data_IF_023993029929
#
_entry.id   IF_023993029929
#
_cell.length_a   1.000
_cell.length_b   1.000
_cell.length_c   1.000
_cell.angle_alpha   90.00
_cell.angle_beta   90.00
_cell.angle_gamma   90.00
#
_symmetry.space_group_name_H-M   'P 1'
#
loop_
_entity.id
_entity.type
_entity.pdbx_description
1 polymer ?
#
# COMPACT_ATOMS: atom_id res chain seq x y z
N UNK A 1 -0.76 64.30 13.11
CA UNK A 1 -0.57 64.11 11.53
C UNK A 1 -1.76 63.90 10.53
N UNK A 2 -1.62 65.05 9.43
CA UNK A 2 -3.10 65.57 9.09
C UNK A 2 -2.95 64.32 7.35
N UNK A 3 -3.85 64.39 7.64
CA UNK A 3 -4.52 63.33 6.65
C UNK A 3 -4.02 64.05 5.32
N UNK A 4 -3.72 65.01 4.64
CA UNK A 4 -2.55 65.29 3.69
C UNK A 4 -1.43 64.39 3.31
N UNK A 5 -0.45 64.26 4.68
CA UNK A 5 0.59 63.63 4.39
C UNK A 5 0.62 62.03 4.10
N UNK A 6 -0.11 61.16 4.36
CA UNK A 6 -0.60 59.61 4.11
C UNK A 6 -0.88 59.54 2.20
N UNK A 7 -1.55 60.09 2.39
CA UNK A 7 -1.72 61.08 0.39
C UNK A 7 -0.42 61.02 -0.26
N UNK A 8 0.60 61.82 0.16
CA UNK A 8 1.57 62.31 -0.78
C UNK A 8 2.96 61.08 0.32
N UNK A 9 3.02 60.21 0.51
CA UNK A 9 3.59 59.11 0.92
C UNK A 9 2.80 57.80 0.02
N UNK A 10 1.57 57.60 -0.11
CA UNK A 10 1.08 56.73 -1.46
C UNK A 10 1.35 57.06 -2.26
N UNK A 11 1.16 58.25 -2.90
CA UNK A 11 1.91 58.49 -4.12
C UNK A 11 3.16 58.59 -4.67
N UNK A 12 3.91 58.61 -3.99
CA UNK A 12 5.54 58.23 -4.01
C UNK A 12 5.87 56.80 -4.23
N UNK A 13 4.92 55.80 -3.68
CA UNK A 13 5.23 54.49 -3.53
C UNK A 13 4.45 53.71 -5.24
N UNK A 14 3.82 54.61 -5.65
CA UNK A 14 3.09 54.43 -6.65
C UNK A 14 3.83 54.75 -7.85
N UNK A 15 4.85 55.86 -7.98
CA UNK A 15 5.82 56.04 -8.73
C UNK A 15 7.09 55.07 -9.32
N UNK A 16 7.06 54.77 -8.00
CA UNK A 16 8.55 53.40 -8.30
C UNK A 16 8.29 51.96 -8.77
N UNK A 17 6.62 51.99 -9.04
CA UNK A 17 6.42 51.02 -9.83
C UNK A 17 6.90 51.41 -11.04
N UNK A 18 6.64 51.81 -11.63
CA UNK A 18 6.38 52.46 -13.51
C UNK A 18 7.77 52.95 -13.90
N UNK A 19 8.88 53.17 -13.47
CA UNK A 19 10.39 53.50 -14.34
C UNK A 19 10.95 51.67 -14.41
N UNK A 20 10.11 50.84 -15.08
CA UNK A 20 10.55 49.89 -15.71
C UNK A 20 11.63 49.59 -16.97
N UNK A 21 12.59 50.28 -16.68
CA UNK A 21 14.01 49.80 -17.27
C UNK A 21 14.38 48.64 -16.76
N UNK A 22 14.08 47.43 -17.41
CA UNK A 22 14.27 46.03 -17.43
C UNK A 22 14.67 45.62 -18.08
N UNK A 23 15.81 46.17 -18.17
CA UNK A 23 17.48 45.71 -19.27
C UNK A 23 18.20 44.40 -18.91
N UNK A 24 17.12 43.58 -19.09
CA UNK A 24 18.03 42.27 -18.53
C UNK A 24 19.14 41.69 -19.29
N UNK A 25 20.31 41.91 -18.07
CA UNK A 25 21.64 41.43 -18.16
C UNK A 25 21.47 39.64 -18.48
N UNK A 26 21.67 39.23 -20.07
CA UNK A 26 21.90 37.95 -19.79
C UNK A 26 23.11 37.65 -19.73
N UNK A 27 23.46 37.39 -18.09
CA UNK A 27 24.51 37.28 -17.70
C UNK A 27 24.78 35.65 -18.46
N UNK A 28 26.18 35.32 -18.40
CA UNK A 28 26.63 34.02 -18.98
C UNK A 28 26.45 32.77 -17.78
N UNK A 29 26.38 33.58 -16.42
CA UNK A 29 26.16 32.28 -15.42
C UNK A 29 24.65 32.13 -15.51
N UNK A 30 23.51 32.40 -15.72
CA UNK A 30 22.12 31.85 -16.12
C UNK A 30 21.91 31.30 -16.84
N UNK A 31 22.63 31.39 -18.38
CA UNK A 31 22.75 29.84 -19.22
C UNK A 31 23.53 28.80 -19.05
N UNK A 32 24.52 28.71 -17.78
CA UNK A 32 24.83 27.45 -17.64
C UNK A 32 23.69 26.59 -16.52
N UNK A 33 23.13 27.83 -15.93
CA UNK A 33 22.44 26.74 -14.93
C UNK A 33 21.14 26.49 -16.18
N UNK A 34 20.69 27.47 -17.14
CA UNK A 34 19.68 26.05 -17.55
C UNK A 34 19.80 24.95 -18.36
N UNK A 35 21.55 25.29 -18.94
CA UNK A 35 22.49 24.02 -19.43
C UNK A 35 22.01 22.70 -18.46
N UNK A 36 22.20 22.79 -17.41
CA UNK A 36 22.47 21.91 -16.35
C UNK A 36 21.39 21.00 -15.89
N UNK A 37 20.64 22.10 -15.72
CA UNK A 37 18.75 21.56 -15.92
C UNK A 37 18.73 20.45 -16.87
N UNK A 38 18.79 21.00 -18.08
CA UNK A 38 18.56 19.99 -19.04
C UNK A 38 19.21 18.29 -19.44
N UNK A 39 20.38 18.59 -18.39
CA UNK A 39 21.06 17.05 -18.41
C UNK A 39 20.75 16.39 -17.40
N UNK A 40 20.07 16.84 -16.54
CA UNK A 40 19.52 15.93 -14.76
C UNK A 40 18.37 15.41 -16.05
N UNK A 41 17.74 16.05 -16.39
CA UNK A 41 16.35 15.44 -16.67
C UNK A 41 16.61 14.45 -17.99
N UNK A 42 17.47 14.54 -18.69
CA UNK A 42 18.16 13.13 -19.55
C UNK A 42 18.41 11.92 -18.86
N UNK A 43 19.54 12.12 -17.89
CA UNK A 43 19.53 11.24 -16.76
C UNK A 43 18.50 10.21 -15.75
N UNK A 44 17.38 11.25 -15.79
CA UNK A 44 16.19 10.63 -15.33
C UNK A 44 15.29 9.86 -15.94
N UNK A 45 15.32 10.45 -17.42
CA UNK A 45 14.21 9.78 -18.15
C UNK A 45 14.53 8.45 -18.73
N UNK A 46 16.42 8.26 -18.93
CA UNK A 46 16.99 7.38 -18.97
C UNK A 46 16.81 6.25 -17.95
N UNK A 47 17.01 6.54 -17.05
CA UNK A 47 16.68 5.94 -15.61
C UNK A 47 15.22 5.13 -15.62
N UNK A 48 14.14 6.14 -16.03
CA UNK A 48 12.81 5.80 -16.04
C UNK A 48 12.00 4.88 -17.47
N UNK A 49 12.68 5.22 -18.37
CA UNK A 49 12.77 3.93 -19.20
C UNK A 49 13.26 2.84 -18.97
N UNK A 50 14.81 2.36 -18.67
CA UNK A 50 15.18 1.57 -18.47
C UNK A 50 14.58 0.62 -17.33
N UNK A 51 13.96 1.57 -16.38
CA UNK A 51 12.78 0.91 -14.93
C UNK A 51 11.77 0.34 -15.68
N UNK A 52 10.89 1.38 -16.76
CA UNK A 52 9.84 0.74 -17.28
C UNK A 52 9.68 -0.37 -18.27
N UNK A 53 11.06 -0.50 -18.85
CA UNK A 53 11.86 -1.80 -19.67
C UNK A 53 11.93 -2.94 -18.48
N UNK A 54 12.10 -3.17 -17.55
CA UNK A 54 12.36 -3.79 -16.20
C UNK A 54 10.78 -4.32 -15.94
N UNK A 55 10.53 -3.35 -15.78
CA UNK A 55 9.11 -3.48 -15.47
C UNK A 55 7.75 -4.56 -16.65
N UNK A 56 8.52 -4.58 -17.67
CA UNK A 56 7.65 -5.74 -19.11
C UNK A 56 7.82 -6.32 -18.93
N UNK A 57 8.32 -7.54 -17.36
CA UNK A 57 7.91 -8.70 -17.40
C UNK A 57 6.24 -9.45 -17.07
N UNK A 58 5.61 -8.60 -16.84
CA UNK A 58 4.49 -9.04 -16.82
C UNK A 58 3.66 -9.41 -15.62
N UNK A 59 4.42 -9.26 -14.65
CA UNK A 59 4.19 -9.69 -13.37
C UNK A 59 4.24 -8.16 -12.31
N UNK A 60 4.70 -7.26 -12.80
CA UNK A 60 4.41 -5.26 -12.33
C UNK A 60 3.55 -5.47 -13.02
N UNK A 61 2.11 -4.82 -12.46
CA UNK A 61 1.10 -3.81 -12.14
C UNK A 61 1.67 -2.68 -12.44
N UNK A 62 0.66 -1.58 -12.98
CA UNK A 62 0.72 -0.49 -12.70
C UNK A 62 0.26 0.47 -11.29
N UNK A 63 -0.64 -0.16 -11.00
CA UNK A 63 -0.91 -0.34 -9.45
C UNK A 63 0.52 -1.11 -8.37
N UNK A 64 1.23 -0.43 -7.40
CA UNK A 64 1.94 -1.22 -6.96
C UNK A 64 1.36 -1.89 -5.65
N UNK A 65 -0.28 -1.46 -5.10
CA UNK A 65 -0.57 -2.55 -4.21
C UNK A 65 -0.98 -4.03 -5.11
N UNK A 66 -1.01 -3.79 -6.01
CA UNK A 66 -0.93 -5.75 -6.87
C UNK A 66 0.34 -6.00 -7.66
N UNK A 67 1.64 -5.13 -7.30
CA UNK A 67 2.77 -5.65 -7.99
C UNK A 67 3.79 -7.21 -7.00
N UNK A 68 3.86 -8.29 -7.92
CA UNK A 68 3.75 -9.63 -7.03
C UNK A 68 5.04 -9.65 -6.81
N UNK A 69 6.12 -8.30 -6.79
CA UNK A 69 7.38 -8.55 -6.21
C UNK A 69 7.32 -7.56 -4.85
N UNK A 70 6.48 -6.51 -4.71
CA UNK A 70 5.80 -5.79 -3.43
C UNK A 70 5.51 -6.77 -2.45
N UNK A 71 4.56 -7.50 -3.24
CA UNK A 71 3.69 -8.34 -2.03
C UNK A 71 5.16 -9.44 -1.32
N UNK A 72 5.95 -9.93 -2.16
CA UNK A 72 6.56 -11.44 -2.20
C UNK A 72 7.72 -10.40 -1.04
N UNK A 73 8.17 -9.26 -1.41
CA UNK A 73 8.94 -8.32 -0.40
C UNK A 73 8.22 -8.17 0.72
N UNK A 74 7.24 -8.07 0.99
CA UNK A 74 6.27 -7.84 2.51
C UNK A 74 6.19 -9.26 2.73
N UNK A 75 5.70 -10.30 2.71
CA UNK A 75 5.78 -11.62 2.66
C UNK A 75 7.11 -12.08 3.33
N UNK A 76 8.10 -11.57 2.51
CA UNK A 76 9.17 -12.06 3.26
C UNK A 76 10.16 -11.34 4.05
N UNK A 77 9.79 -10.03 4.41
CA UNK A 77 9.94 -9.28 5.64
C UNK A 77 9.45 -9.43 6.88
N UNK A 78 7.95 -10.45 6.75
CA UNK A 78 6.98 -11.04 7.87
C UNK A 78 7.51 -12.16 8.20
N UNK A 79 7.86 -12.85 7.17
CA UNK A 79 8.77 -14.13 7.83
C UNK A 79 10.00 -13.89 8.69
N UNK A 80 11.32 -13.31 8.51
CA UNK A 80 12.19 -12.83 8.69
C UNK A 80 11.77 -12.38 10.32
N UNK A 81 10.62 -11.75 10.62
CA UNK A 81 10.26 -11.02 11.35
C UNK A 81 9.72 -12.15 12.76
N UNK A 82 8.80 -12.90 12.30
CA UNK A 82 8.49 -14.34 13.12
C UNK A 82 8.96 -15.38 13.21
N UNK A 83 10.11 -15.42 12.67
CA UNK A 83 10.65 -17.02 12.72
C UNK A 83 9.48 -17.69 12.61
N UNK A 84 8.91 -17.82 11.23
CA UNK A 84 7.85 -18.95 11.38
C UNK A 84 8.56 -19.61 9.89
N UNK A 85 8.66 -21.51 9.75
CA UNK A 85 9.01 -21.29 8.66
C UNK A 85 7.57 -21.79 8.10
N UNK A 86 7.69 -21.20 6.79
CA UNK A 86 5.91 -21.33 5.74
C UNK A 86 6.02 -22.68 5.45
N UNK A 87 7.08 -23.40 4.66
CA UNK A 87 7.38 -24.75 4.57
C UNK A 87 6.05 -25.84 5.33
N UNK A 88 5.89 -25.68 6.64
CA UNK A 88 5.13 -26.41 7.76
C UNK A 88 3.91 -26.31 7.63
N UNK A 89 3.45 -25.32 7.27
CA UNK A 89 1.68 -25.00 7.12
C UNK A 89 1.46 -25.32 5.89
N UNK A 90 2.16 -25.81 4.68
CA UNK A 90 2.01 -26.52 3.68
C UNK A 90 2.00 -28.32 3.60
N UNK A 91 2.84 -28.66 4.77
CA UNK A 91 3.47 -30.01 4.88
C UNK A 91 2.14 -31.19 4.82
N UNK A 92 0.70 -31.00 5.52
CA UNK A 92 0.11 -31.47 5.63
C UNK A 92 -0.94 -31.81 4.46
N UNK A 93 -1.18 -30.48 3.54
CA UNK A 93 -1.84 -30.38 2.48
C UNK A 93 -1.33 -31.55 1.04
N UNK A 94 0.44 -31.76 0.88
CA UNK A 94 0.84 -31.92 -0.07
C UNK A 94 1.53 -33.59 0.79
N UNK A 95 0.78 -34.46 0.39
CA UNK A 95 1.03 -36.20 1.26
C UNK A 95 1.65 -36.75 0.10
N UNK A 96 1.78 -36.28 -1.24
CA UNK A 96 2.85 -36.90 -2.17
C UNK A 96 4.35 -36.10 -2.01
N UNK A 97 4.63 -35.23 -1.07
CA UNK A 97 5.83 -34.49 -0.99
C UNK A 97 6.14 -34.03 -2.76
N UNK A 98 5.36 -33.83 -3.38
CA UNK A 98 5.85 -33.19 -4.91
C UNK A 98 6.23 -32.10 -5.02
N UNK A 99 5.79 -31.22 -3.60
CA UNK A 99 5.60 -29.57 -4.01
C UNK A 99 4.64 -28.84 -4.56
N UNK A 100 3.29 -29.42 -4.71
CA UNK A 100 2.31 -29.32 -5.42
C UNK A 100 0.83 -29.24 -4.17
N UNK A 101 0.36 -28.08 -4.44
CA UNK A 101 -1.01 -28.02 -3.14
C UNK A 101 -2.09 -27.75 -4.22
N UNK A 102 -3.72 -27.44 -3.81
CA UNK A 102 -4.74 -26.68 -4.45
C UNK A 102 -4.42 -25.44 -4.12
N UNK A 103 -5.31 -24.11 -5.08
CA UNK A 103 -5.64 -22.80 -4.78
C UNK A 103 -6.04 -22.56 -2.64
N UNK A 104 -7.12 -23.65 -3.25
CA UNK A 104 -7.64 -23.47 -1.93
C UNK A 104 -6.59 -24.26 -0.61
N UNK A 105 -6.24 -25.28 -0.70
CA UNK A 105 -5.57 -25.14 0.17
C UNK A 105 -3.91 -24.30 0.66
N UNK A 106 -3.59 -23.27 -0.29
CA UNK A 106 -2.41 -22.52 -0.51
C UNK A 106 -3.08 -21.35 0.37
N UNK A 107 -4.60 -21.35 0.17
CA UNK A 107 -5.21 -19.73 1.04
C UNK A 107 -5.08 -20.69 2.68
N UNK A 108 -5.65 -21.19 2.85
CA UNK A 108 -5.66 -21.84 4.28
C UNK A 108 -4.33 -22.24 4.94
N UNK A 109 -3.55 -22.74 4.05
CA UNK A 109 -2.00 -22.22 4.37
C UNK A 109 -1.17 -20.95 5.05
N UNK A 110 -1.87 -20.29 4.10
CA UNK A 110 -1.61 -18.45 4.23
C UNK A 110 -1.91 -18.11 5.24
N UNK A 111 -3.54 -18.45 5.27
CA UNK A 111 -4.53 -17.87 6.48
C UNK A 111 -3.49 -18.54 7.98
N UNK A 112 -3.59 -20.03 8.40
CA UNK A 112 -2.92 -20.36 8.96
C UNK A 112 -1.47 -19.10 9.69
N UNK A 113 -1.39 -19.33 8.94
CA UNK A 113 0.31 -18.09 8.93
C UNK A 113 -0.20 -17.10 9.89
N UNK A 114 -0.09 -16.90 10.89
CA UNK A 114 -0.47 -15.53 11.53
C UNK A 114 -0.09 -14.36 10.88
N UNK A 115 1.25 -14.54 10.81
CA UNK A 115 2.63 -13.64 9.78
C UNK A 115 1.37 -12.81 8.42
N UNK A 116 0.51 -13.64 7.90
CA UNK A 116 -0.33 -12.84 6.60
C UNK A 116 -1.56 -12.70 7.11
N UNK A 117 -2.06 -12.73 8.32
CA UNK A 117 -3.80 -12.35 8.22
C UNK A 117 -3.88 -11.13 7.45
N UNK A 118 -2.92 -10.11 7.58
CA UNK A 118 -2.99 -8.44 7.01
C UNK A 118 -2.97 -8.63 5.20
N UNK A 119 -3.06 -9.20 4.84
CA UNK A 119 -3.09 -9.64 3.36
C UNK A 119 -4.44 -9.64 2.96
N UNK A 120 -4.86 -9.09 2.08
CA UNK A 120 -6.17 -8.76 1.16
C UNK A 120 -6.01 -9.86 0.45
N UNK A 121 -7.38 -10.53 0.59
CA UNK A 121 -7.68 -11.51 -0.36
C UNK A 121 -6.77 -11.48 -2.24
N UNK A 122 -7.12 -10.22 -2.57
CA UNK A 122 -6.53 -9.81 -3.59
C UNK A 122 -5.48 -10.01 -3.89
N UNK A 123 -4.04 -9.57 -3.22
CA UNK A 123 -3.02 -9.81 -2.77
C UNK A 123 -2.41 -11.81 -2.94
N UNK A 124 -3.14 -12.43 -1.77
CA UNK A 124 -2.76 -13.70 -1.80
C UNK A 124 -3.48 -13.83 -3.42
N UNK A 125 -4.89 -14.00 -4.07
CA UNK A 125 -4.89 -14.28 -5.40
C UNK A 125 -3.90 -13.60 -6.53
N UNK A 126 -3.24 -12.55 -6.49
CA UNK A 126 -1.85 -12.41 -6.81
C UNK A 126 -0.70 -13.82 -6.87
N UNK A 127 -0.03 -13.89 -5.76
CA UNK A 127 0.60 -14.77 -5.27
C UNK A 127 -0.03 -15.88 -6.53
N UNK A 128 -1.26 -16.32 -5.57
CA UNK A 128 -2.08 -17.89 -6.15
C UNK A 128 -1.90 -18.19 -7.78
N UNK A 129 -1.86 -16.74 -8.48
CA UNK A 129 -1.89 -16.73 -10.14
C UNK A 129 -0.62 -17.22 -10.63
N UNK A 130 0.45 -16.18 -9.23
CA UNK A 130 1.53 -16.22 -10.27
C UNK A 130 2.37 -17.27 -9.97
N UNK A 131 2.38 -18.35 -8.90
CA UNK A 131 2.89 -19.78 -8.58
C UNK A 131 1.78 -20.99 -9.13
N UNK A 132 0.73 -20.45 -9.68
CA UNK A 132 -0.27 -21.38 -10.41
C UNK A 132 0.33 -22.13 -11.84
N UNK A 133 0.65 -23.24 -11.57
CA UNK A 133 1.09 -23.96 -13.12
C UNK A 133 0.07 -24.97 -13.81
N UNK A 134 0.17 -24.92 -14.79
CA UNK A 134 -0.43 -25.55 -16.06
C UNK A 134 -0.07 -27.20 -15.29
N UNK A 135 -1.10 -28.45 -15.30
CA UNK A 135 -0.71 -29.83 -14.94
C UNK A 135 -1.49 -30.29 -15.77
N UNK A 136 -0.91 -31.74 -15.78
CA UNK A 136 -1.75 -33.24 -16.32
C UNK A 136 -3.07 -32.98 -15.97
N UNK A 137 -3.95 -33.84 -16.18
CA UNK A 137 -5.49 -33.97 -16.34
C UNK A 137 -5.39 -34.77 -14.70
N UNK A 138 -4.59 -35.67 -14.44
CA UNK A 138 -4.49 -36.58 -13.27
C UNK A 138 -4.48 -35.04 -11.94
N UNK A 139 -3.55 -34.35 -11.91
CA UNK A 139 -3.19 -33.59 -10.88
C UNK A 139 -4.06 -32.20 -11.52
N UNK A 140 -5.26 -31.63 -11.65
CA UNK A 140 -5.28 -30.93 -12.31
C UNK A 140 -5.95 -29.41 -10.76
N UNK A 141 -6.31 -30.09 -10.49
CA UNK A 141 -6.39 -29.26 -8.84
C UNK A 141 -5.41 -29.12 -7.70
N UNK A 142 -4.26 -29.52 -8.68
CA UNK A 142 -3.16 -29.44 -7.72
C UNK A 142 -1.94 -28.58 -8.11
N UNK A 143 -2.70 -27.55 -8.63
CA UNK A 143 -1.35 -26.29 -9.78
C UNK A 143 -0.78 -25.54 -8.96
N UNK A 144 -0.84 -25.32 -7.81
CA UNK A 144 0.33 -24.07 -6.81
C UNK A 144 1.15 -24.60 -6.74
N UNK A 145 2.58 -24.39 -6.69
CA UNK A 145 4.01 -24.86 -6.42
C UNK A 145 4.38 -24.10 -5.54
N UNK A 146 3.91 -24.76 -4.30
CA UNK A 146 4.57 -24.23 -2.97
C UNK A 146 5.72 -24.32 -2.78
N UNK A 147 6.12 -25.45 -2.93
CA UNK A 147 7.56 -25.41 -3.26
C UNK A 147 8.89 -24.81 -3.68
N UNK A 148 8.49 -24.12 -4.67
CA UNK A 148 9.25 -23.06 -5.24
C UNK A 148 8.69 -21.97 -4.44
N UNK A 149 7.61 -21.52 -4.54
CA UNK A 149 6.91 -20.48 -3.42
C UNK A 149 7.76 -20.04 -1.88
N UNK A 150 7.93 -21.53 -1.19
CA UNK A 150 8.40 -21.43 -0.04
C UNK A 150 9.86 -21.09 -0.19
N UNK A 151 10.77 -21.94 -1.39
CA UNK A 151 12.24 -22.00 -1.51
C UNK A 151 12.81 -20.01 -1.91
N UNK A 152 11.67 -19.29 -2.45
CA UNK A 152 11.89 -17.90 -2.97
C UNK A 152 11.80 -17.28 -1.70
N UNK A 153 10.79 -17.36 -0.74
CA UNK A 153 10.53 -16.43 -0.11
C UNK A 153 11.63 -16.62 1.21
N UNK A 154 12.03 -18.56 1.52
CA UNK A 154 12.98 -18.79 2.68
C UNK A 154 13.44 -19.46 2.31
N UNK A 155 14.85 -19.19 1.29
CA UNK A 155 15.87 -20.05 0.86
C UNK A 155 16.66 -21.13 1.51
N UNK A 156 16.10 -22.43 1.33
CA UNK A 156 16.65 -23.76 2.18
C UNK A 156 17.52 -24.46 1.74
N UNK A 157 18.04 -24.04 0.33
CA UNK A 157 18.69 -24.57 -0.62
C UNK A 157 18.38 -26.33 -0.67
N UNK A 158 16.71 -26.45 -0.91
CA UNK A 158 16.64 -28.14 -1.03
C UNK A 158 16.43 -28.11 -2.74
N UNK A 159 17.64 -29.04 -2.69
CA UNK A 159 18.62 -29.50 -4.30
C UNK A 159 17.03 -30.04 -5.03
N UNK A 160 15.50 -30.54 -4.34
CA UNK A 160 14.99 -31.36 -5.06
C UNK A 160 13.88 -29.99 -5.83
N UNK A 161 13.60 -28.80 -5.27
CA UNK A 161 13.18 -27.49 -5.88
C UNK A 161 13.58 -27.29 -6.97
N UNK A 162 12.87 -27.48 -8.22
CA UNK A 162 13.17 -26.84 -9.54
C UNK A 162 13.14 -26.31 -10.22
N UNK A 163 13.52 -24.78 -9.97
CA UNK A 163 13.22 -23.32 -10.44
C UNK A 163 12.76 -22.88 -11.46
N UNK A 164 12.19 -23.06 -12.51
CA UNK A 164 12.36 -22.02 -13.97
C UNK A 164 12.94 -20.66 -13.84
N UNK A 165 12.95 -20.68 -14.81
CA UNK A 165 13.99 -18.93 -15.49
C UNK A 165 13.51 -18.12 -14.92
N UNK A 166 11.81 -18.26 -15.16
CA UNK A 166 10.84 -17.31 -14.40
C UNK A 166 11.16 -17.24 -12.81
N UNK A 167 10.89 -17.76 -11.89
CA UNK A 167 11.70 -17.63 -10.83
C UNK A 167 12.93 -17.76 -10.21
N UNK A 168 13.89 -17.76 -11.00
CA UNK A 168 14.99 -17.45 -10.67
C UNK A 168 15.29 -15.81 -10.90
N UNK A 169 14.59 -15.34 -11.94
CA UNK A 169 14.62 -14.12 -12.16
C UNK A 169 14.14 -13.11 -10.93
N UNK A 170 12.46 -13.54 -10.53
CA UNK A 170 11.75 -12.86 -9.14
C UNK A 170 13.00 -13.10 -8.31
N UNK A 171 13.50 -14.45 -8.26
CA UNK A 171 14.34 -14.39 -7.25
C UNK A 171 15.68 -13.45 -6.86
N UNK A 172 16.29 -13.08 -7.78
CA UNK A 172 17.38 -12.65 -8.04
C UNK A 172 16.66 -11.11 -7.96
N UNK A 173 15.83 -10.86 -8.46
CA UNK A 173 15.00 -9.47 -7.59
C UNK A 173 14.68 -8.99 -6.73
N UNK A 174 13.77 -10.08 -6.35
CA UNK A 174 13.86 -10.32 -4.38
C UNK A 174 14.71 -10.38 -3.67
N UNK A 175 16.10 -11.22 -4.30
CA UNK A 175 17.34 -10.73 -3.35
C UNK A 175 18.32 -9.19 -3.46
N UNK A 176 18.28 -8.60 -4.52
CA UNK A 176 18.57 -6.91 -5.23
C UNK A 176 17.88 -6.19 -4.64
N UNK A 177 16.78 -6.47 -4.02
CA UNK A 177 15.40 -5.75 -3.27
C UNK A 177 16.39 -5.72 -1.72
N UNK A 178 17.35 -4.70 -1.06
CA UNK A 178 17.77 -4.61 -0.17
C UNK A 178 16.23 -4.16 0.52
N UNK A 179 16.12 -5.25 1.76
CA UNK A 179 15.34 -4.78 2.69
C UNK A 179 15.52 -3.46 3.68
N UNK A 180 16.42 -3.17 3.41
CA UNK A 180 16.99 -1.49 4.28
C UNK A 180 15.93 -0.25 3.21
N UNK A 181 16.08 -0.40 1.95
CA UNK A 181 15.15 0.03 1.18
C UNK A 181 13.37 -0.56 1.53
N UNK A 182 13.23 -1.01 2.49
CA UNK A 182 11.71 -1.64 2.56
C UNK A 182 11.15 0.07 3.38
N UNK A 183 11.65 1.20 3.16
CA UNK A 183 11.32 2.60 3.04
C UNK A 183 10.37 2.76 1.58
N UNK A 184 10.40 2.53 0.93
CA UNK A 184 9.94 1.76 -0.78
C UNK A 184 8.47 0.65 -1.23
N UNK A 185 8.31 0.02 0.59
CA UNK A 185 7.56 -0.68 0.15
C UNK A 185 6.03 0.55 0.46
N UNK A 186 5.21 -0.33 -0.34
CA UNK A 186 3.59 0.62 -0.53
C UNK A 186 2.92 0.13 0.76
N UNK A 187 3.85 -0.64 1.86
CA UNK A 187 3.44 -0.80 3.35
C UNK A 187 4.55 -0.27 4.36
N UNK A 188 5.42 0.36 4.03
CA UNK A 188 6.02 0.75 5.01
C UNK A 188 5.28 1.48 5.96
N UNK A 189 6.20 0.69 6.91
CA UNK A 189 5.51 2.27 8.29
C UNK A 189 7.15 2.08 9.49
N UNK A 190 7.64 3.58 9.68
CA UNK A 190 8.59 3.87 10.23
C UNK A 190 8.32 3.16 11.73
N UNK A 191 9.35 2.55 12.78
CA UNK A 191 9.96 2.85 14.25
C UNK A 191 9.10 4.10 14.59
N UNK A 192 8.34 4.09 15.40
CA UNK A 192 8.64 5.18 16.27
C UNK A 192 9.12 4.84 17.83
N UNK A 193 9.28 5.91 18.58
CA UNK A 193 10.00 5.85 20.21
C UNK A 193 9.10 4.86 20.54
N UNK A 194 9.28 4.06 21.86
CA UNK A 194 8.31 3.31 22.54
C UNK A 194 6.97 3.65 23.33
N UNK A 195 7.02 5.27 23.90
CA UNK A 195 6.46 6.16 24.08
C UNK A 195 5.47 6.77 22.46
N UNK A 196 6.41 6.80 21.38
CA UNK A 196 5.07 6.94 20.56
C UNK A 196 4.33 6.16 19.77
N UNK A 197 4.98 4.90 20.12
CA UNK A 197 4.29 3.53 19.61
C UNK A 197 3.23 3.31 20.70
N UNK A 198 3.16 3.49 22.18
CA UNK A 198 1.74 3.63 23.11
C UNK A 198 0.95 4.44 22.81
N UNK A 199 1.38 5.89 22.10
CA UNK A 199 0.44 6.91 22.06
C UNK A 199 -0.21 6.37 20.80
N UNK A 200 0.48 6.21 19.41
CA UNK A 200 0.02 5.94 18.62
C UNK A 200 -0.99 5.05 18.19
N UNK A 201 -1.24 4.08 19.17
CA UNK A 201 -1.51 2.90 19.08
C UNK A 201 -2.85 3.39 19.94
N UNK A 202 -2.85 4.19 20.79
CA UNK A 202 -4.17 5.02 21.58
C UNK A 202 -4.48 5.26 20.50
N UNK A 203 -4.25 6.50 19.82
CA UNK A 203 -4.96 7.25 18.47
C UNK A 203 -5.13 6.75 17.67
N UNK A 204 -4.94 5.53 17.05
CA UNK A 204 -5.24 4.57 16.14
C UNK A 204 -6.86 4.05 16.62
N UNK A 205 -6.56 3.45 17.64
CA UNK A 205 -7.81 3.00 18.37
C UNK A 205 -9.15 4.23 18.80
N UNK A 206 -8.81 5.90 18.94
CA UNK A 206 -9.89 6.48 18.50
C UNK A 206 -10.43 6.98 17.43
N UNK A 207 -9.56 6.65 16.34
CA UNK A 207 -9.60 6.68 15.16
C UNK A 207 -10.50 5.61 14.60
N UNK A 208 -9.95 4.90 15.06
CA UNK A 208 -11.28 3.34 13.99
C UNK A 208 -12.49 3.00 14.99
N UNK A 209 -12.50 3.83 16.23
CA UNK A 209 -13.53 4.04 16.76
C UNK A 209 -14.94 4.94 16.26
N UNK A 210 -13.71 5.91 15.85
CA UNK A 210 -15.17 6.90 14.72
C UNK A 210 -15.16 7.07 13.68
N UNK A 211 -14.35 6.18 12.96
CA UNK A 211 -14.28 5.65 11.73
C UNK A 211 -15.50 4.53 11.17
N UNK A 212 -15.51 3.95 12.47
CA UNK A 212 -16.47 2.65 12.56
C UNK A 212 -17.98 3.20 12.89
N UNK A 213 -18.43 4.26 13.75
CA UNK A 213 -19.23 5.22 14.27
C UNK A 213 -20.08 5.92 13.17
N UNK A 214 -19.16 6.59 12.84
CA UNK A 214 -19.23 7.26 11.39
C UNK A 214 -19.40 6.58 9.94
N UNK A 215 -19.40 5.07 9.98
CA UNK A 215 -19.48 4.82 8.35
C UNK A 215 -18.99 4.97 7.51
N UNK A 216 -18.07 5.88 7.47
CA UNK A 216 -16.83 6.90 6.54
C UNK A 216 -15.89 5.62 6.12
N UNK A 217 -15.09 5.40 5.41
CA UNK A 217 -14.03 4.71 5.13
C UNK A 217 -12.84 5.13 5.19
N UNK A 218 -11.85 5.23 5.82
CA UNK A 218 -10.82 6.23 5.31
C UNK A 218 -9.67 6.08 4.28
N UNK A 219 -10.09 5.40 3.61
CA UNK A 219 -9.69 4.89 1.82
C UNK A 219 -10.28 5.78 1.40
N UNK A 220 -11.46 6.24 1.45
CA UNK A 220 -12.40 7.01 0.86
C UNK A 220 -12.09 8.51 0.62
N UNK A 221 -11.93 9.06 2.23
CA UNK A 221 -11.93 10.44 2.39
C UNK A 221 -10.35 10.93 2.06
N UNK A 222 -8.92 9.68 2.60
CA UNK A 222 -7.83 9.99 2.65
C UNK A 222 -7.45 10.19 0.79
N UNK A 223 -8.58 9.18 -0.30
CA UNK A 223 -8.01 8.44 -1.52
C UNK A 223 -8.31 9.81 -2.65
N UNK A 224 -9.35 10.99 -1.99
CA UNK A 224 -9.43 12.30 -2.68
C UNK A 224 -8.17 13.23 -3.17
N UNK A 225 -7.85 12.86 -1.76
CA UNK A 225 -6.32 13.33 -2.20
C UNK A 225 -5.36 12.68 -2.77
N UNK A 226 -4.94 11.35 -3.43
CA UNK A 226 -4.10 10.99 -4.34
C UNK A 226 -4.56 11.72 -5.58
N UNK A 227 -3.61 11.77 -6.00
CA UNK A 227 -3.41 12.70 -7.48
C UNK A 227 -3.94 11.64 -8.84
N UNK A 228 -3.41 10.05 -8.25
CA UNK A 228 -3.12 8.94 -9.17
C UNK A 228 -4.56 8.54 -9.48
N UNK A 229 -5.37 8.46 -8.35
CA UNK A 229 -7.05 8.03 -7.90
C UNK A 229 -7.75 8.58 -8.81
N UNK A 230 -7.48 10.16 -8.87
CA UNK A 230 -8.20 11.18 -9.23
C UNK A 230 -8.14 11.22 -10.84
N UNK A 231 -7.79 10.29 -11.30
CA UNK A 231 -7.63 10.63 -13.27
C UNK A 231 -7.08 11.89 -13.60
N UNK A 232 -5.59 12.78 -12.92
CA UNK A 232 -5.45 13.55 -13.65
C UNK A 232 -6.34 14.85 -13.28
N UNK A 233 -7.88 15.19 -13.07
CA UNK A 233 -8.96 15.96 -12.92
C UNK A 233 -8.67 17.25 -12.34
N UNK A 234 -7.40 16.80 -10.92
CA UNK A 234 -7.00 17.69 -10.18
C UNK A 234 -5.63 18.85 -10.91
N UNK A 235 -5.92 18.97 -12.28
CA UNK A 235 -5.23 20.05 -13.16
C UNK A 235 -5.08 20.76 -12.09
N UNK A 236 -5.29 21.46 -11.54
CA UNK A 236 -5.15 22.89 -10.53
C UNK A 236 -3.69 22.42 -9.73
N UNK A 237 -3.66 21.21 -9.36
CA UNK A 237 -2.72 21.02 -8.27
C UNK A 237 -1.06 20.96 -9.50
N UNK A 238 -1.00 20.40 -11.02
CA UNK A 238 -0.22 20.92 -11.44
C UNK A 238 0.85 21.89 -11.09
N UNK A 239 0.00 23.03 -10.98
CA UNK A 239 1.11 24.41 -10.45
C UNK A 239 1.65 24.34 -9.40
N UNK A 240 1.71 23.70 -8.15
CA UNK A 240 3.00 23.82 -7.20
C UNK A 240 4.03 23.30 -7.63
N UNK A 241 5.11 23.83 -6.84
CA UNK A 241 6.83 23.95 -7.04
C UNK A 241 7.64 22.35 -7.67
N UNK A 242 8.32 22.64 -8.27
CA UNK A 242 8.71 21.46 -9.00
C UNK A 242 9.27 20.57 -7.66
N UNK A 243 9.94 20.90 -6.69
CA UNK A 243 9.93 20.12 -5.37
C UNK A 243 8.79 19.20 -4.77
N UNK A 244 7.81 19.94 -5.06
CA UNK A 244 6.25 19.01 -4.40
C UNK A 244 6.40 17.87 -5.52
N UNK A 245 6.13 18.19 -6.76
CA UNK A 245 6.28 17.17 -7.84
C UNK A 245 7.22 16.06 -7.61
N UNK A 246 7.89 15.57 -6.73
CA UNK A 246 8.81 14.75 -6.83
C UNK A 246 8.25 13.93 -5.61
N UNK A 247 7.84 14.49 -4.66
CA UNK A 247 7.61 13.65 -3.31
C UNK A 247 5.93 12.84 -3.51
N UNK A 248 5.18 13.68 -4.59
CA UNK A 248 4.01 13.34 -4.49
C UNK A 248 3.31 12.19 -5.41
N UNK A 249 4.45 12.02 -6.13
CA UNK A 249 4.31 11.00 -8.18
C UNK A 249 4.34 9.27 -7.22
N UNK A 250 4.17 9.41 -6.07
CA UNK A 250 4.21 7.56 -5.36
C UNK A 250 1.96 7.38 -5.29
N UNK A 251 2.33 6.37 -5.66
CA UNK A 251 0.68 6.03 -5.79
C UNK A 251 0.78 5.44 -4.50
N UNK A 252 -0.67 6.10 -3.57
CA UNK A 252 -0.43 5.47 -2.44
C UNK A 252 -0.19 6.45 -1.49
N UNK A 253 0.63 7.71 -2.01
CA UNK A 253 1.13 8.70 -0.70
C UNK A 253 0.38 10.06 -1.42
N UNK A 254 -0.11 10.84 0.22
CA UNK A 254 -0.79 11.95 -0.22
C UNK A 254 0.83 13.36 0.83
N UNK A 255 0.87 14.37 0.41
CA UNK A 255 1.43 15.57 0.79
C UNK A 255 1.06 15.37 2.35
N UNK A 256 2.03 16.11 2.76
CA UNK A 256 1.55 16.37 4.45
C UNK A 256 0.31 17.41 4.53
N UNK A 257 0.27 18.45 3.41
CA UNK A 257 -0.76 19.21 3.29
C UNK A 257 -2.00 18.69 3.29
N UNK A 258 -2.11 17.83 2.73
CA UNK A 258 -3.24 16.93 1.67
C UNK A 258 -3.66 16.36 3.13
N UNK A 259 -2.30 15.43 3.59
CA UNK A 259 -3.15 14.51 5.18
C UNK A 259 -3.61 15.22 5.92
N UNK A 260 -2.81 16.21 6.58
CA UNK A 260 -3.82 17.40 7.62
C UNK A 260 -5.04 17.91 7.21
N UNK A 261 -5.47 18.03 6.32
CA UNK A 261 -6.93 18.38 6.03
C UNK A 261 -7.68 16.99 5.83
N UNK A 262 -7.05 16.15 4.92
CA UNK A 262 -7.85 14.65 5.85
C UNK A 262 -8.18 14.21 6.99
N UNK A 263 -7.14 14.39 7.34
CA UNK A 263 -7.13 14.04 8.83
C UNK A 263 -8.31 14.95 9.94
N UNK A 264 -7.98 16.16 9.62
CA UNK A 264 -9.25 16.79 10.61
C UNK A 264 -10.37 16.62 10.16
N UNK A 265 -10.64 16.09 8.57
CA UNK A 265 -11.98 15.59 8.03
C UNK A 265 -12.42 14.45 8.83
N UNK A 266 -11.19 13.88 9.01
CA UNK A 266 -11.11 12.07 9.22
C UNK A 266 -11.72 12.07 10.70
N UNK A 267 -10.86 12.88 11.43
CA UNK A 267 -11.34 12.48 13.00
C UNK A 267 -12.05 13.42 13.44
N UNK A 268 -12.77 14.62 12.68
CA UNK A 268 -13.29 15.87 13.04
C UNK A 268 -13.55 16.00 14.68
N UNK A 269 -14.71 15.76 15.53
CA UNK A 269 -14.46 16.22 16.87
C UNK A 269 -14.21 15.20 18.29
N UNK A 270 -13.07 14.58 17.59
CA UNK A 270 -12.09 13.71 18.23
C UNK A 270 -10.92 14.41 18.78
N UNK A 271 -10.76 15.93 18.89
CA UNK A 271 -9.90 16.65 19.76
C UNK A 271 -8.13 16.25 19.78
N UNK A 272 -7.81 15.61 18.27
CA UNK A 272 -6.49 15.02 18.20
C UNK A 272 -5.89 16.72 17.96
N UNK A 273 -4.67 16.58 18.98
CA UNK A 273 -3.81 17.64 18.76
C UNK A 273 -2.86 18.11 17.47
N UNK A 274 -2.32 18.86 16.54
CA UNK A 274 -1.18 18.84 15.86
C UNK A 274 -0.07 17.74 16.31
N UNK A 275 0.04 17.61 17.47
CA UNK A 275 1.11 16.88 17.68
C UNK A 275 0.97 15.18 17.60
N UNK A 276 -0.24 15.10 17.86
CA UNK A 276 -1.11 13.52 17.73
C UNK A 276 -1.09 13.62 16.44
N UNK A 277 -0.97 14.33 14.99
CA UNK A 277 -1.02 14.08 13.75
C UNK A 277 -0.19 13.99 13.29
N UNK A 278 0.76 14.57 14.42
CA UNK A 278 2.33 14.59 13.36
C UNK A 278 2.97 13.37 14.09
N UNK A 279 2.49 12.58 15.25
CA UNK A 279 3.01 11.46 15.78
C UNK A 279 2.72 10.49 14.49
N UNK A 280 1.37 10.27 14.28
CA UNK A 280 0.49 9.22 13.43
C UNK A 280 1.37 9.67 11.56
N UNK A 281 1.51 11.05 11.46
CA UNK A 281 2.17 11.32 10.55
C UNK A 281 3.72 10.42 10.35
N UNK A 282 4.55 10.80 11.70
CA UNK A 282 6.01 10.25 11.39
C UNK A 282 5.51 8.53 11.29
N UNK A 283 4.54 7.84 11.75
CA UNK A 283 4.47 6.59 12.31
C UNK A 283 4.27 5.60 10.47
N UNK A 284 3.42 6.77 9.63
CA UNK A 284 3.13 6.79 8.29
C UNK A 284 4.26 7.51 7.21
N UNK A 285 5.25 7.92 7.31
CA UNK A 285 5.81 8.96 6.97
C UNK A 285 6.91 7.86 5.50
N UNK A 286 6.62 8.19 4.08
CA UNK A 286 7.22 7.76 3.25
C UNK A 286 8.07 8.76 2.24
N UNK A 287 9.30 8.45 2.55
CA UNK A 287 9.90 9.73 0.96
C UNK A 287 9.58 11.35 1.60
N UNK A 288 8.91 11.23 2.89
CA UNK A 288 8.78 12.50 3.11
C UNK A 288 6.79 13.16 2.23
N UNK A 289 6.19 12.09 2.46
CA UNK A 289 4.81 11.88 1.72
C UNK A 289 4.03 10.92 3.37
N UNK A 290 2.79 11.03 2.81
CA UNK A 290 1.78 9.97 3.96
C UNK A 290 1.65 9.31 3.05
N UNK A 291 1.92 7.55 3.55
CA UNK A 291 1.48 6.32 2.92
C UNK A 291 -0.13 6.37 3.61
N UNK A 292 -0.90 6.82 2.78
CA UNK A 292 -2.41 6.90 3.41
C UNK A 292 -2.70 5.73 3.58
N UNK A 293 -1.92 4.43 2.19
CA UNK A 293 -2.45 3.04 1.75
C UNK A 293 -2.29 1.85 3.17
N UNK A 294 -1.15 2.27 3.68
CA UNK A 294 -0.46 1.81 5.26
C UNK A 294 -1.11 2.09 5.84
N UNK A 295 -1.44 3.43 6.17
CA UNK A 295 -2.65 3.65 6.75
C UNK A 295 -3.97 3.07 7.40
N UNK A 296 -4.72 3.21 5.63
CA UNK A 296 -5.96 2.67 5.65
C UNK A 296 -6.09 1.64 6.23
N UNK A 297 -5.14 0.59 5.32
CA UNK A 297 -4.88 -0.80 6.17
C UNK A 297 -4.74 -1.26 7.41
N UNK A 298 -4.18 -0.36 7.96
CA UNK A 298 -4.19 -0.32 9.62
C UNK A 298 -5.97 0.12 10.21
N UNK A 299 -6.25 0.97 9.74
CA UNK A 299 -7.46 1.57 9.89
C UNK A 299 -8.35 0.51 9.71
N UNK A 300 -8.95 0.33 8.34
CA UNK A 300 -10.12 -0.20 8.06
C UNK A 300 -10.36 -1.67 7.94
N UNK A 301 -9.20 -2.27 8.72
CA UNK A 301 -9.05 -3.89 9.19
C UNK A 301 -9.77 -4.01 10.37
N UNK A 302 -11.32 -5.11 9.92
CA UNK A 302 -12.70 -5.47 11.06
C UNK A 302 -12.05 -5.97 12.37
N UNK A 303 -12.12 -5.33 13.32
CA UNK A 303 -11.65 -5.42 14.72
C UNK A 303 -12.55 -6.87 15.06
N UNK A 304 -11.33 -7.75 14.49
CA UNK A 304 -11.81 -9.48 14.45
C UNK A 304 -13.12 -9.60 13.74
N UNK A 305 -13.19 -11.22 12.81
CA UNK A 305 -14.15 -11.84 12.36
C UNK A 305 -15.33 -11.31 13.44
N UNK A 306 -16.30 -10.80 13.16
CA UNK A 306 -17.92 -10.92 14.24
C UNK A 306 -17.65 -12.07 14.34
N UNK A 307 -17.77 -12.37 15.28
CA UNK A 307 -17.95 -13.68 16.39
C UNK A 307 -19.83 -14.17 15.60
N UNK A 308 -20.29 -14.47 14.64
CA UNK A 308 -21.67 -14.46 14.65
C UNK A 308 -21.93 -15.57 15.91
N UNK A 309 -22.42 -14.76 16.99
CA UNK A 309 -22.91 -15.59 18.14
C UNK A 309 -24.21 -16.23 17.40
N UNK A 310 -23.80 -17.72 17.56
CA UNK A 310 -24.20 -18.49 17.13
C UNK A 310 -25.93 -18.58 17.53
N UNK A 311 -26.85 -18.04 17.31
CA UNK A 311 -28.00 -17.54 18.02
C UNK A 311 -29.04 -18.55 18.26
N UNK A 312 -29.12 -19.44 18.82
CA UNK A 312 -30.05 -19.97 19.30
C UNK A 312 -30.49 -21.73 18.32
N UNK A 313 -30.09 -22.52 19.38
CA UNK A 313 -30.88 -23.96 19.18
C UNK A 313 -32.60 -23.22 18.43
N UNK A 314 -32.74 -23.33 17.30
CA UNK A 314 -33.97 -24.25 16.43
C UNK A 314 -34.17 -24.78 16.96
N UNK A 315 -35.12 -25.53 17.62
CA UNK A 315 -35.51 -26.68 17.97
C UNK A 315 -35.98 -27.69 16.58
N UNK A 316 -35.82 -28.39 16.38
CA UNK A 316 -36.27 -29.44 15.28
C UNK A 316 -37.74 -29.06 15.15
N UNK A 317 -37.98 -28.51 13.90
CA UNK A 317 -39.54 -28.72 13.81
C UNK A 317 -40.04 -29.96 13.54
N UNK A 318 -40.48 -30.63 14.42
CA UNK A 318 -40.51 -32.16 13.92
C UNK A 318 -42.29 -32.28 13.27
N UNK A 319 -41.54 -32.73 12.22
CA UNK A 319 -42.75 -32.68 10.88
C UNK A 319 -43.00 -34.32 11.00
N UNK A 320 -43.77 -34.87 11.96
CA UNK A 320 -44.44 -36.34 12.60
C UNK A 320 -45.41 -36.00 11.92
N UNK A 321 -45.66 -35.98 10.33
CA UNK A 321 -47.12 -35.77 9.55
C UNK A 321 -47.99 -37.54 9.10
N UNK A 322 -48.64 -37.64 10.09
CA UNK A 322 -49.83 -38.32 10.24
C UNK A 322 -49.84 -38.64 8.66
N UNK A 323 -49.11 -40.14 8.22
CA UNK A 323 -50.16 -40.81 6.81
C UNK A 323 -51.23 -41.68 7.10
N UNK A 324 -52.30 -41.83 7.80
CA UNK A 324 -53.63 -42.88 7.93
C UNK A 324 -53.74 -43.11 6.05
N UNK A 325 -53.29 -44.57 6.13
CA UNK A 325 -54.41 -45.13 4.91
C UNK A 325 -55.93 -45.14 5.28
N UNK A 326 -56.82 -44.21 4.21
CA UNK A 326 -58.00 -44.74 4.21
C UNK A 326 -58.00 -45.49 2.98
N UNK A 327 -58.63 -46.61 3.07
CA UNK A 327 -59.72 -47.31 2.06
C UNK A 327 -60.38 -46.39 1.17
N UNK A 328 -60.68 -46.64 0.18
CA UNK A 328 -61.92 -46.95 -0.78
C UNK A 328 -61.69 -47.04 -1.97
N UNK A 329 -62.06 -48.19 -2.77
CA UNK A 329 -62.38 -48.73 -4.14
C UNK A 329 -61.94 -48.28 -5.44
#
# INVERSE_FOLDING_TARGET
>A
MTEEQERQDNDELHKSFLDENWARPHSATVRRKAESIAFCNIADKLTIQDEQSRRKHGWHLEDPEYDVVHIMTYMRQRLSNSSVFLMEFFRDYDSTKRGYISTHDMLRGLDGCRCFQDMSRGEKGLVVRFFSEDRPQQFKDQTFNYAVFCEILQPTNDTRVQMNNVYQRLKEELDAFNPDMSLDSPYAIQPLTPEGELRCKYLKRKLKHKITSTRVSARELLGDYDPHLNGGTVGWMKKTSKHTQFLCNLPGCISRSQYMRGMVRLAGDLGLTEDDMNLIYSKYERNGAFNYYAFCKDMDRPSSPIKFREGGNRTPLDFSGNRTPLDLM
#
